data_IF_901450086559
#
_entry.id   IF_901450086559
#
_cell.length_a   1.000
_cell.length_b   1.000
_cell.length_c   1.000
_cell.angle_alpha   90.00
_cell.angle_beta   90.00
_cell.angle_gamma   90.00
#
_symmetry.space_group_name_H-M   'P 1'
#
loop_
_entity.id
_entity.type
_entity.pdbx_description
1 polymer ?
#
# COMPACT_ATOMS: atom_id res chain seq x y z
N UNK A 1 5.25 13.43 7.97
CA UNK A 1 3.69 13.69 7.53
C UNK A 1 2.76 13.13 9.20
N UNK A 2 1.47 13.94 8.74
CA UNK A 2 0.49 13.32 9.80
C UNK A 2 -0.13 11.83 9.32
N UNK A 3 -0.18 10.89 9.85
CA UNK A 3 -0.67 9.30 9.50
C UNK A 3 -1.30 9.40 8.74
N UNK A 4 -1.51 8.99 7.46
CA UNK A 4 -1.81 8.99 6.34
C UNK A 4 -2.37 7.02 5.73
N UNK A 5 -3.38 6.35 5.22
CA UNK A 5 -3.69 5.32 4.71
C UNK A 5 -3.72 5.33 3.28
N UNK A 6 -2.56 5.02 2.56
CA UNK A 6 -2.74 4.99 0.67
C UNK A 6 -3.10 3.17 0.54
N UNK A 7 -3.89 3.66 -0.31
CA UNK A 7 -4.11 1.55 -0.57
C UNK A 7 -4.79 1.86 -2.19
N UNK A 8 -4.71 0.12 -2.42
CA UNK A 8 -4.73 -0.11 -3.94
C UNK A 8 -5.62 -1.54 -3.81
N UNK A 9 -6.94 -1.66 -4.30
CA UNK A 9 -7.51 -2.74 -4.29
C UNK A 9 -7.48 -3.45 -5.46
N UNK A 10 -7.36 -4.60 -5.34
CA UNK A 10 -7.59 -5.77 -6.48
C UNK A 10 -7.76 -6.93 -6.26
N UNK A 11 -9.10 -7.34 -7.39
CA UNK A 11 -9.88 -8.73 -7.32
C UNK A 11 -8.82 -9.67 -7.66
N UNK A 12 -8.26 -10.59 -7.71
CA UNK A 12 -7.96 -11.48 -8.40
C UNK A 12 -5.89 -10.96 -7.71
N UNK A 13 -4.71 -11.05 -8.65
CA UNK A 13 -3.74 -11.77 -8.11
C UNK A 13 -2.93 -10.31 -8.81
N UNK A 14 -1.91 -9.63 -7.15
CA UNK A 14 -0.97 -9.28 -7.36
C UNK A 14 0.16 -9.34 -8.04
N UNK A 15 0.92 -8.56 -9.22
CA UNK A 15 1.62 -8.91 -9.90
C UNK A 15 2.65 -7.72 -10.02
N UNK A 16 4.00 -7.96 -10.70
CA UNK A 16 4.24 -6.69 -11.14
C UNK A 16 4.04 -5.98 -12.01
N UNK A 17 2.62 -6.20 -13.17
CA UNK A 17 1.86 -5.17 -13.32
C UNK A 17 1.16 -4.16 -13.07
N UNK A 18 0.93 -5.07 -11.67
CA UNK A 18 -0.36 -4.15 -10.93
C UNK A 18 0.72 -3.21 -10.02
N UNK A 19 1.84 -3.38 -9.23
CA UNK A 19 2.38 -3.16 -8.67
C UNK A 19 3.51 -2.09 -8.84
N UNK A 20 3.64 -1.63 -10.01
CA UNK A 20 4.69 -0.91 -11.21
C UNK A 20 3.63 0.64 -10.93
N UNK A 21 2.20 0.67 -11.23
CA UNK A 21 1.79 1.56 -11.46
C UNK A 21 1.54 2.31 -9.78
N UNK A 22 1.24 1.49 -8.95
CA UNK A 22 0.80 2.11 -7.66
C UNK A 22 2.22 2.96 -6.92
N UNK A 23 3.77 1.98 -7.41
CA UNK A 23 4.93 3.02 -6.84
C UNK A 23 4.80 4.34 -7.80
N UNK A 24 4.63 4.11 -9.24
CA UNK A 24 4.52 5.26 -9.80
C UNK A 24 3.83 6.34 -9.42
N UNK A 25 2.83 5.92 -8.53
CA UNK A 25 1.83 7.17 -7.86
C UNK A 25 2.17 7.20 -6.56
N UNK A 26 3.21 6.94 -5.85
CA UNK A 26 3.84 7.06 -4.81
C UNK A 26 5.11 8.07 -4.79
N UNK A 27 6.03 7.77 -6.08
CA UNK A 27 7.25 8.61 -5.93
C UNK A 27 6.62 10.01 -6.37
N UNK A 28 5.90 10.20 -7.03
CA UNK A 28 5.26 12.40 -6.61
C UNK A 28 5.15 12.17 -5.50
N UNK A 29 4.45 11.88 -4.92
CA UNK A 29 4.39 12.22 -3.50
C UNK A 29 5.48 12.15 -2.80
N UNK A 30 6.30 10.95 -3.30
CA UNK A 30 7.64 11.18 -1.68
C UNK A 30 8.76 12.91 -2.57
N UNK A 31 8.26 12.48 -4.07
CA UNK A 31 9.65 13.61 -4.45
C UNK A 31 8.50 15.04 -3.84
N UNK A 32 7.49 15.50 -3.75
CA UNK A 32 7.05 16.86 -3.05
C UNK A 32 7.35 16.72 -1.75
N UNK A 33 6.88 15.92 -0.92
CA UNK A 33 7.70 16.27 0.62
C UNK A 33 8.71 16.06 0.64
N UNK A 34 9.79 15.26 0.17
CA UNK A 34 11.36 15.71 0.07
C UNK A 34 11.15 17.32 -0.52
N UNK A 35 11.02 17.59 -1.40
CA UNK A 35 10.93 19.23 -1.62
C UNK A 35 10.50 20.14 -0.43
N UNK A 36 9.27 19.46 -0.14
CA UNK A 36 8.99 20.18 1.20
C UNK A 36 9.60 20.58 2.45
N UNK A 37 10.30 19.39 2.67
CA UNK A 37 10.37 18.85 4.02
C UNK A 37 12.33 18.84 4.22
N UNK A 38 12.67 18.30 3.27
CA UNK A 38 14.06 18.02 3.08
C UNK A 38 14.31 16.40 2.90
N UNK A 39 12.93 15.65 3.58
CA UNK A 39 12.57 14.31 4.15
C UNK A 39 12.80 13.26 2.88
N UNK A 40 13.54 12.45 3.07
CA UNK A 40 13.43 11.05 2.30
C UNK A 40 12.16 10.15 2.32
N UNK A 41 11.54 9.68 1.87
CA UNK A 41 10.50 8.35 1.95
C UNK A 41 10.98 7.09 1.28
N UNK A 42 10.90 6.36 2.53
CA UNK A 42 11.27 4.70 2.68
C UNK A 42 10.10 4.24 2.91
N UNK A 43 10.10 3.23 1.74
CA UNK A 43 8.70 1.90 1.36
C UNK A 43 9.83 0.69 1.95
N UNK A 44 8.85 0.25 3.36
CA UNK A 44 9.07 -1.21 3.35
C UNK A 44 8.40 -1.75 3.74
N UNK A 45 8.74 -3.35 2.45
CA UNK A 45 8.41 -3.75 2.08
C UNK A 45 8.89 -5.36 1.88
N UNK A 46 7.82 -6.71 1.78
CA UNK A 46 8.57 -8.15 2.40
C UNK A 46 9.24 -8.57 1.15
N UNK A 47 9.68 -9.44 1.30
CA UNK A 47 10.40 -10.48 -0.12
C UNK A 47 9.55 -10.68 -1.14
N UNK A 48 8.78 -10.50 -1.35
CA UNK A 48 7.68 -11.04 -2.51
C UNK A 48 8.87 -11.12 -4.23
N UNK A 49 8.29 -11.54 -4.80
CA UNK A 49 9.22 -11.68 -5.81
C UNK A 49 9.07 -10.45 -6.80
N UNK A 50 8.00 -10.18 -7.11
CA UNK A 50 7.17 -9.06 -8.05
C UNK A 50 7.86 -7.69 -7.49
N UNK A 51 8.37 -7.16 -6.02
CA UNK A 51 9.29 -6.19 -5.92
C UNK A 51 10.55 -6.06 -6.18
N UNK A 52 11.20 -7.34 -6.76
CA UNK A 52 12.39 -7.75 -6.86
C UNK A 52 12.85 -8.04 -8.77
N UNK A 53 11.28 -8.06 -9.56
CA UNK A 53 11.55 -8.10 -10.71
C UNK A 53 12.19 -7.23 -11.67
N UNK A 54 13.01 -7.84 -12.58
CA UNK A 54 13.58 -7.30 -13.42
C UNK A 54 13.34 -5.86 -13.69
N UNK A 55 11.84 -6.29 -14.04
CA UNK A 55 11.01 -4.92 -14.91
C UNK A 55 11.09 -3.30 -13.38
N UNK A 56 10.87 -4.10 -11.85
CA UNK A 56 10.57 -2.93 -10.98
C UNK A 56 11.51 -2.50 -10.81
N UNK A 57 12.88 -2.89 -11.03
CA UNK A 57 14.49 -2.87 -10.77
C UNK A 57 15.00 -1.77 -11.79
N UNK A 58 14.40 -1.48 -13.13
CA UNK A 58 14.81 -0.61 -13.81
C UNK A 58 14.29 1.14 -13.14
N UNK A 59 13.19 0.67 -12.56
CA UNK A 59 12.61 2.71 -12.13
C UNK A 59 13.13 2.86 -10.73
N UNK A 60 14.39 1.58 -10.23
CA UNK A 60 14.69 1.69 -8.65
C UNK A 60 15.20 3.18 -8.38
N UNK A 61 16.65 3.51 -9.59
CA UNK A 61 17.45 4.94 -9.68
C UNK A 61 16.25 6.07 -9.72
N UNK A 62 15.30 6.23 -10.66
CA UNK A 62 14.26 7.34 -10.93
C UNK A 62 13.61 7.54 -9.80
N UNK A 63 13.01 6.39 -9.13
CA UNK A 63 12.51 6.37 -7.69
C UNK A 63 13.41 7.40 -6.66
N UNK A 64 14.75 6.61 -6.25
CA UNK A 64 15.94 7.29 -5.56
C UNK A 64 15.59 8.60 -5.97
N UNK A 65 15.77 9.64 -7.52
CA UNK A 65 15.82 10.92 -7.78
C UNK A 65 14.60 11.44 -6.97
N UNK A 66 13.71 10.71 -7.16
CA UNK A 66 12.18 11.39 -6.59
C UNK A 66 12.82 11.27 -4.69
N UNK A 67 13.18 10.95 -4.19
CA UNK A 67 13.53 10.46 -3.11
C UNK A 67 12.55 9.65 -1.81
N UNK A 68 12.06 8.73 -2.90
CA UNK A 68 11.39 7.68 -2.80
C UNK A 68 12.56 6.32 -2.99
N UNK A 69 12.83 5.74 -1.55
CA UNK A 69 13.78 4.50 -1.61
C UNK A 69 13.02 3.39 -1.01
N UNK A 70 13.07 2.24 -1.49
CA UNK A 70 12.99 1.05 -1.15
C UNK A 70 13.52 0.00 0.07
N UNK A 71 13.38 -0.41 0.96
CA UNK A 71 13.86 -1.18 1.92
C UNK A 71 12.59 -2.68 2.35
N UNK A 72 13.80 -3.32 1.99
CA UNK A 72 12.92 -5.02 2.57
C UNK A 72 13.27 -5.27 3.55
N UNK A 73 12.37 -6.33 4.26
CA UNK A 73 12.10 -6.70 5.61
C UNK A 73 13.21 -8.41 5.38
N UNK A 74 13.76 -8.57 6.24
CA UNK A 74 14.36 -9.93 6.21
C UNK A 74 13.61 -10.81 5.43
N UNK A 75 13.49 -12.20 5.82
CA UNK A 75 13.01 -13.25 5.43
C UNK A 75 11.94 -13.14 6.79
N UNK A 76 10.65 -13.70 6.03
CA UNK A 76 9.73 -13.84 7.51
C UNK A 76 9.40 -13.72 8.49
N UNK A 77 9.50 -12.11 8.58
CA UNK A 77 9.60 -11.06 9.21
C UNK A 77 7.97 -10.35 9.36
N UNK A 78 7.16 -10.98 10.02
CA UNK A 78 5.95 -10.66 9.76
C UNK A 78 5.66 -9.54 11.10
N UNK A 79 6.36 -9.49 12.33
CA UNK A 79 6.22 -8.44 13.35
C UNK A 79 6.97 -7.78 13.50
N UNK A 80 7.93 -7.38 11.84
CA UNK A 80 8.42 -5.66 11.49
C UNK A 80 7.69 -5.58 11.11
N UNK A 81 6.56 -5.64 9.78
CA UNK A 81 5.56 -5.65 9.11
C UNK A 81 4.61 -4.60 9.91
N UNK A 82 4.34 -3.14 9.91
CA UNK A 82 3.47 -2.64 10.51
C UNK A 82 2.11 -2.38 10.13
N UNK A 83 2.00 -2.82 8.73
CA UNK A 83 0.78 -3.14 8.37
C UNK A 83 0.22 -4.42 8.83
N UNK A 84 0.71 -5.02 9.30
CA UNK A 84 -0.17 -6.47 10.07
C UNK A 84 -0.89 -6.31 11.11
N UNK A 85 -0.71 -5.55 11.63
CA UNK A 85 -1.35 -5.03 12.97
C UNK A 85 -2.58 -4.48 12.45
N UNK A 86 -2.42 -3.77 11.28
CA UNK A 86 -3.99 -2.86 10.38
C UNK A 86 -4.52 -3.80 10.00
N UNK A 87 -4.05 -3.98 9.39
CA UNK A 87 -5.00 -6.02 8.80
C UNK A 87 -5.66 -6.41 10.23
N UNK A 88 -4.89 -7.07 10.98
CA UNK A 88 -5.26 -7.91 12.21
C UNK A 88 -6.97 -7.06 12.75
N UNK A 89 -6.62 -5.59 13.04
CA UNK A 89 -7.48 -4.82 13.06
C UNK A 89 -8.77 -4.84 12.31
N UNK A 90 -8.47 -4.92 10.60
CA UNK A 90 -10.05 -4.86 10.03
C UNK A 90 -10.30 -5.87 9.63
N UNK A 91 -9.66 -6.87 10.07
CA UNK A 91 -10.63 -8.32 10.03
C UNK A 91 -11.12 -8.44 11.41
N UNK A 92 -10.84 -8.55 12.64
CA UNK A 92 -11.40 -8.40 13.71
C UNK A 92 -12.47 -7.77 14.24
N UNK A 93 -12.44 -6.49 13.73
CA UNK A 93 -13.04 -5.15 14.16
C UNK A 93 -13.58 -4.98 13.20
N UNK A 94 -13.63 -5.20 11.97
CA UNK A 94 -14.68 -3.97 11.02
C UNK A 94 -15.47 -5.18 10.26
N UNK A 95 -14.64 -6.16 9.71
CA UNK A 95 -15.10 -7.48 8.50
C UNK A 95 -16.00 -8.75 9.65
N UNK A 96 -15.70 -9.11 11.25
CA UNK A 96 -16.16 -9.65 11.98
C UNK A 96 -17.56 -9.96 11.69
N UNK A 97 -17.42 -11.35 11.80
CA UNK A 97 -19.36 -11.63 11.35
C UNK A 97 -19.88 -11.53 10.04
N UNK A 98 -19.04 -10.64 9.36
CA UNK A 98 -20.23 -10.82 7.82
C UNK A 98 -19.29 -12.22 7.42
N UNK A 99 -20.62 -12.29 6.01
CA UNK A 99 -20.65 -13.24 5.22
C UNK A 99 -20.51 -12.79 4.07
N UNK A 100 -19.51 -12.41 3.15
CA UNK A 100 -19.51 -11.99 1.60
C UNK A 100 -20.07 -13.41 0.21
N UNK A 101 -20.59 -13.21 -0.38
CA UNK A 101 -21.26 -14.03 -1.44
C UNK A 101 -20.29 -14.14 -2.20
N UNK A 102 -19.61 -13.43 -2.88
CA UNK A 102 -18.79 -12.97 -3.64
C UNK A 102 -17.34 -12.34 -3.10
N UNK A 103 -16.37 -12.30 -4.01
CA UNK A 103 -15.07 -11.33 -4.03
C UNK A 103 -15.37 -9.66 -4.07
N UNK A 104 -16.85 -9.41 -4.57
CA UNK A 104 -17.16 -8.06 -4.99
C UNK A 104 -17.55 -7.68 -3.70
N UNK A 105 -18.62 -8.49 -2.86
CA UNK A 105 -19.13 -8.26 -1.73
C UNK A 105 -17.77 -8.19 -0.79
N UNK A 106 -16.65 -8.85 -0.56
CA UNK A 106 -15.79 -8.60 0.23
C UNK A 106 -14.99 -7.65 -0.25
N UNK A 107 -14.58 -6.67 -1.30
CA UNK A 107 -13.72 -5.97 -1.55
C UNK A 107 -14.81 -4.54 -1.25
N UNK A 108 -16.00 -4.49 -1.46
CA UNK A 108 -17.11 -3.52 -1.03
C UNK A 108 -16.85 -3.19 0.56
N UNK A 109 -17.28 -3.98 1.25
CA UNK A 109 -16.98 -3.68 2.39
C UNK A 109 -15.61 -3.77 3.22
N UNK A 110 -14.38 -4.27 2.85
CA UNK A 110 -13.04 -3.65 2.92
C UNK A 110 -12.88 -2.35 2.87
N UNK A 111 -13.13 -1.68 1.43
CA UNK A 111 -13.00 -0.36 1.07
C UNK A 111 -13.85 0.50 1.98
N UNK A 112 -15.17 -0.12 2.82
CA UNK A 112 -15.50 1.14 3.64
C UNK A 112 -15.17 0.57 5.20
N UNK A 113 -14.67 -0.56 5.29
CA UNK A 113 -14.13 -0.73 6.93
C UNK A 113 -12.56 0.33 6.69
N UNK A 114 -11.88 0.30 5.81
CA UNK A 114 -11.18 1.37 5.42
C UNK A 114 -11.35 2.52 5.86
N UNK A 115 -12.20 3.38 5.49
CA UNK A 115 -12.47 4.19 5.18
C UNK A 115 -13.32 4.83 6.24
N UNK A 116 -14.33 4.14 6.90
CA UNK A 116 -14.61 4.06 8.34
C UNK A 116 -13.76 4.30 9.41
N UNK A 117 -12.07 3.60 9.03
CA UNK A 117 -11.15 3.29 9.90
C UNK A 117 -10.45 4.51 10.01
N UNK A 118 -10.60 5.33 8.77
CA UNK A 118 -9.61 6.84 8.43
C UNK A 118 -10.48 7.77 9.34
N UNK A 119 -11.71 7.97 9.10
CA UNK A 119 -12.79 8.55 10.20
C UNK A 119 -12.53 8.75 11.28
N UNK A 120 -12.73 7.45 12.01
CA UNK A 120 -12.90 7.13 13.06
C UNK A 120 -11.36 7.56 13.90
N UNK A 121 -10.41 7.49 13.00
CA UNK A 121 -8.93 8.14 13.31
C UNK A 121 -8.10 8.91 13.02
N UNK A 122 -9.37 9.70 12.50
CA UNK A 122 -8.56 11.14 12.06
C UNK A 122 -7.27 11.13 11.13
N UNK A 123 -7.44 10.37 10.20
CA UNK A 123 -6.24 10.40 9.01
C UNK A 123 -6.95 10.51 7.94
N UNK A 124 -6.34 11.13 6.67
CA UNK A 124 -6.63 10.53 5.33
C UNK A 124 -6.55 9.51 4.72
N UNK A 125 -7.45 9.03 3.79
CA UNK A 125 -7.53 7.59 3.44
C UNK A 125 -7.63 8.54 1.74
N UNK A 126 -6.38 7.44 0.89
CA UNK A 126 -6.83 7.69 -0.52
C UNK A 126 -6.14 6.64 -1.34
N UNK A 127 -7.53 6.04 -1.90
CA UNK A 127 -7.36 4.86 -2.76
C UNK A 127 -7.13 5.38 -4.44
N UNK A 128 -5.83 4.36 -4.67
CA UNK A 128 -5.02 4.25 -5.84
C UNK A 128 -5.91 3.09 -6.59
N UNK A 129 -6.61 3.73 -7.79
CA UNK A 129 -7.18 2.77 -8.59
C UNK A 129 -6.78 2.07 -9.53
N UNK A 130 -7.03 1.20 -10.15
CA UNK A 130 -6.06 0.44 -11.15
C UNK A 130 -7.04 0.40 -11.81
N UNK A 131 -6.53 0.97 -12.94
CA UNK A 131 -7.46 0.61 -14.59
C UNK A 131 -8.08 -0.42 -14.62
N UNK A 132 -9.14 -0.71 -15.27
CA UNK A 132 -9.34 -1.22 -15.70
C UNK A 132 -8.83 -1.70 -17.23
N UNK A 133 -7.58 -2.81 -17.33
CA UNK A 133 -7.15 -2.42 -19.07
C UNK A 133 -8.62 -3.33 -19.56
#
# INVERSE_FOLDING_TARGET
MPLAFDYGLVIGRFNTQRYLPLMHWQAPKAQQHLQETGEITVVIQDGASFHRSHKTQQHWSSWQEQGLFIFFLPPQSPQMNRIEEEWLHLKHHELSAQLFEDECDLAIALMQAIDDRGQRRGYPVERFRFNSG
#
